data_IF_171179899123
#
_entry.id   IF_171179899123
#
_cell.length_a   1.000
_cell.length_b   1.000
_cell.length_c   1.000
_cell.angle_alpha   90.00
_cell.angle_beta   90.00
_cell.angle_gamma   90.00
#
_symmetry.space_group_name_H-M   'P 1'
#
loop_
_entity.id
_entity.type
_entity.pdbx_description
1 polymer ?
#
# COMPACT_ATOMS: atom_id res chain seq x y z
N UNK A 1 -2.07 -10.39 -8.44
CA UNK A 1 -2.25 -10.78 -7.25
C UNK A 1 -3.62 -9.88 -6.36
N UNK A 2 -4.51 -11.08 -5.95
CA UNK A 2 -5.76 -10.38 -5.15
C UNK A 2 -5.48 -9.52 -4.66
N UNK A 3 -6.42 -8.64 -3.88
CA UNK A 3 -6.58 -7.43 -3.51
C UNK A 3 -6.39 -7.63 -2.00
N UNK A 4 -6.94 -8.64 -1.26
CA UNK A 4 -6.52 -9.27 -0.14
C UNK A 4 -5.19 -9.05 0.19
N UNK A 5 -4.07 -10.21 -0.30
CA UNK A 5 -2.76 -10.44 -0.95
C UNK A 5 -1.90 -8.85 -0.50
N UNK A 6 -2.32 -8.32 -1.54
CA UNK A 6 -1.41 -6.95 -1.56
C UNK A 6 -1.81 -6.55 0.14
N UNK A 7 -2.82 -6.67 0.59
CA UNK A 7 -3.41 -6.00 2.00
C UNK A 7 -2.35 -6.21 3.02
N UNK A 8 -2.60 -7.66 3.09
CA UNK A 8 -1.62 -8.58 3.99
C UNK A 8 -0.68 -8.62 3.59
N UNK A 9 0.46 -7.95 2.21
CA UNK A 9 1.83 -8.12 2.12
C UNK A 9 2.21 -6.48 2.75
N UNK A 10 1.16 -5.74 2.65
CA UNK A 10 1.74 -4.30 3.35
C UNK A 10 1.92 -4.80 4.56
N UNK A 11 0.69 -4.94 5.02
CA UNK A 11 0.74 -4.96 6.68
C UNK A 11 1.95 -5.88 7.49
N UNK A 12 2.41 -7.23 6.64
CA UNK A 12 3.10 -7.76 6.70
C UNK A 12 4.32 -7.02 6.86
N UNK A 13 4.84 -6.53 5.69
CA UNK A 13 5.93 -5.59 5.81
C UNK A 13 6.40 -4.40 6.79
N UNK A 14 5.15 -3.76 6.74
CA UNK A 14 4.83 -2.58 7.93
C UNK A 14 5.60 -2.73 9.21
N UNK A 15 5.17 -4.29 9.97
CA UNK A 15 5.65 -5.20 10.73
C UNK A 15 7.13 -5.26 10.90
N UNK A 16 7.95 -5.59 9.93
CA UNK A 16 9.29 -5.93 9.32
C UNK A 16 9.62 -4.81 9.35
N UNK A 17 9.20 -3.59 8.51
CA UNK A 17 9.99 -2.19 9.06
C UNK A 17 10.13 -1.80 10.33
N UNK A 18 9.07 -1.53 10.75
CA UNK A 18 9.03 -1.11 12.37
C UNK A 18 9.94 -2.32 13.37
N UNK A 19 9.95 -3.14 13.20
CA UNK A 19 11.46 -3.98 13.74
C UNK A 19 12.53 -3.54 13.62
N UNK A 20 12.91 -3.65 12.18
CA UNK A 20 14.37 -3.12 11.56
C UNK A 20 14.46 -1.76 12.44
N UNK A 21 13.44 -0.40 12.22
CA UNK A 21 14.05 0.40 12.75
C UNK A 21 14.10 0.47 13.98
N UNK A 22 13.83 -0.02 15.03
CA UNK A 22 13.86 -0.63 16.45
C UNK A 22 15.33 -1.18 16.52
N UNK A 23 15.60 -1.96 15.62
CA UNK A 23 17.18 -2.77 15.70
C UNK A 23 17.96 -1.81 15.27
N UNK A 24 17.78 -1.09 14.75
CA UNK A 24 18.68 0.09 13.89
C UNK A 24 18.89 1.53 15.11
N UNK A 25 17.98 1.79 15.63
CA UNK A 25 17.76 2.36 16.76
C UNK A 25 18.77 1.92 18.37
N UNK A 26 18.42 0.70 17.90
CA UNK A 26 19.21 0.00 19.29
C UNK A 26 20.42 -0.16 18.98
N UNK A 27 20.96 -1.04 18.04
CA UNK A 27 22.27 -0.89 17.41
C UNK A 27 22.94 0.83 17.47
N UNK A 28 22.43 1.95 17.15
CA UNK A 28 22.92 3.15 16.87
C UNK A 28 23.33 4.07 18.55
N UNK A 29 22.39 3.51 19.50
CA UNK A 29 22.57 3.58 20.47
C UNK A 29 23.34 2.85 20.91
N UNK A 30 23.87 1.56 21.40
CA UNK A 30 25.21 1.26 21.49
C UNK A 30 26.53 1.48 20.84
N UNK A 31 26.52 2.50 19.94
CA UNK A 31 27.35 3.57 19.03
C UNK A 31 28.27 2.17 17.93
N UNK A 32 27.46 1.25 17.55
CA UNK A 32 27.28 0.44 16.59
C UNK A 32 26.92 1.14 15.09
N UNK A 33 27.84 1.20 14.25
CA UNK A 33 27.68 1.60 12.99
C UNK A 33 26.28 0.60 12.16
N UNK A 34 25.60 1.55 11.52
CA UNK A 34 24.22 0.86 10.85
C UNK A 34 23.90 1.77 9.12
N UNK A 35 25.41 1.80 8.86
CA UNK A 35 25.51 2.20 7.24
C UNK A 35 24.99 1.17 6.79
N UNK A 36 24.87 -0.12 6.52
CA UNK A 36 24.56 -0.89 5.38
C UNK A 36 22.77 -1.02 6.04
N UNK A 37 22.50 -1.23 6.84
CA UNK A 37 20.76 -1.28 7.66
C UNK A 37 19.85 -0.13 6.88
N UNK A 38 20.22 1.24 7.03
CA UNK A 38 19.77 2.04 6.88
C UNK A 38 19.23 1.96 5.41
N UNK A 39 19.95 2.26 4.17
CA UNK A 39 19.38 1.57 2.75
C UNK A 39 18.77 0.76 2.41
N UNK A 40 18.44 -0.45 3.34
CA UNK A 40 18.60 -1.61 2.86
C UNK A 40 16.47 -1.40 3.36
N UNK A 41 16.21 -0.39 4.85
CA UNK A 41 15.08 0.18 5.27
C UNK A 41 14.39 0.72 4.22
N UNK A 42 15.15 1.75 3.15
CA UNK A 42 14.55 2.36 2.15
C UNK A 42 13.90 1.62 1.02
N UNK A 43 14.79 0.81 0.87
CA UNK A 43 14.39 -0.18 -0.35
C UNK A 43 13.08 -0.97 0.23
N UNK A 44 12.86 -1.41 1.40
CA UNK A 44 11.62 -1.60 2.05
C UNK A 44 10.34 -1.07 2.26
N UNK A 45 10.90 0.25 2.62
CA UNK A 45 9.52 1.26 2.16
C UNK A 45 9.23 1.62 0.52
N UNK A 46 10.47 1.58 -0.48
CA UNK A 46 9.74 2.09 -1.75
C UNK A 46 9.16 0.66 -1.69
N UNK A 47 9.37 -0.45 -1.40
CA UNK A 47 8.42 -1.41 -1.92
C UNK A 47 6.89 -1.58 -1.27
N UNK A 48 6.87 -1.02 0.32
CA UNK A 48 6.14 -0.86 0.57
C UNK A 48 4.72 0.47 -0.09
N UNK A 49 5.43 1.59 -0.61
CA UNK A 49 4.62 2.45 -1.45
C UNK A 49 4.53 1.78 -2.50
N UNK A 50 5.40 0.70 -3.43
CA UNK A 50 4.60 0.06 -4.54
C UNK A 50 3.72 -0.43 -4.51
N UNK A 51 3.62 -1.31 -3.54
CA UNK A 51 2.37 -1.96 -3.04
C UNK A 51 0.98 -1.38 -2.94
N UNK A 52 1.34 0.18 -1.88
CA UNK A 52 -0.18 0.55 -1.61
C UNK A 52 -0.68 1.25 -3.10
N UNK A 53 0.51 1.75 -4.28
CA UNK A 53 0.22 2.54 -5.84
C UNK A 53 -1.07 0.99 -6.12
N UNK A 54 -0.47 -0.19 -6.44
CA UNK A 54 -0.71 -1.63 -6.74
C UNK A 54 -2.49 -1.66 -5.99
N UNK A 55 -2.58 -1.33 -5.06
CA UNK A 55 -3.71 -1.49 -3.87
C UNK A 55 -4.48 -0.98 -4.48
N UNK A 56 -4.21 1.01 -4.87
CA UNK A 56 -5.10 1.82 -5.26
C UNK A 56 -5.34 1.70 -6.73
N UNK A 57 -4.79 0.82 -7.42
CA UNK A 57 -5.55 1.24 -8.86
C UNK A 57 -5.92 0.09 -8.68
N UNK A 58 -5.79 -1.47 -8.43
CA UNK A 58 -7.08 -2.59 -7.96
C UNK A 58 -8.16 -2.12 -7.36
N UNK A 59 -8.31 -0.97 -6.35
CA UNK A 59 -9.16 -1.00 -5.38
C UNK A 59 -10.30 0.53 -6.51
N UNK A 60 -9.48 1.17 -6.97
CA UNK A 60 -10.26 1.73 -8.61
C UNK A 60 -10.97 1.08 -9.51
N UNK A 61 -9.91 0.05 -9.88
CA UNK A 61 -10.54 -0.59 -11.25
C UNK A 61 -11.85 -1.76 -10.70
N UNK A 62 -11.88 -1.65 -9.54
CA UNK A 62 -13.02 -2.50 -8.87
C UNK A 62 -13.74 -1.82 -8.66
N UNK A 63 -13.98 -0.83 -8.36
CA UNK A 63 -14.85 0.43 -7.90
C UNK A 63 -15.78 0.88 -9.60
N UNK A 64 -15.27 0.78 -10.45
CA UNK A 64 -15.25 0.97 -11.98
C UNK A 64 -16.07 0.28 -12.16
N UNK A 65 -15.72 -0.58 -11.92
CA UNK A 65 -16.44 -2.47 -12.45
C UNK A 65 -17.67 -2.46 -11.23
N UNK A 66 -17.72 -1.81 -10.32
CA UNK A 66 -19.23 -1.46 -9.31
C UNK A 66 -20.11 -0.63 -9.68
N UNK A 67 -19.52 0.47 -10.49
CA UNK A 67 -20.12 1.27 -10.83
C UNK A 67 -21.05 1.37 -11.96
N UNK A 68 -20.47 0.33 -12.96
CA UNK A 68 -20.68 -0.10 -14.25
C UNK A 68 -22.18 -0.32 -14.35
N UNK A 69 -22.84 0.53 -15.36
CA UNK A 69 -24.37 0.16 -15.81
C UNK A 69 -24.56 -1.21 -16.17
N UNK A 70 -25.73 -1.92 -16.46
CA UNK A 70 -25.41 -3.28 -17.07
C UNK A 70 -24.77 -3.52 -18.26
N UNK A 71 -24.97 -2.17 -19.30
CA UNK A 71 -24.04 -1.84 -20.07
C UNK A 71 -23.12 -1.91 -20.52
N UNK A 72 -21.99 -1.53 -19.14
CA UNK A 72 -20.55 -1.41 -19.08
C UNK A 72 -20.10 -0.45 -19.01
N UNK A 73 -20.75 0.73 -19.26
CA UNK A 73 -20.70 2.10 -19.09
C UNK A 73 -20.36 2.66 -17.88
N UNK A 74 -18.80 2.79 -17.15
CA UNK A 74 -18.54 3.76 -15.98
C UNK A 74 -19.53 4.58 -15.78
N UNK A 75 -19.99 4.92 -14.21
CA UNK A 75 -21.00 5.82 -13.58
C UNK A 75 -19.63 6.88 -12.84
N UNK A 76 -19.86 8.35 -13.71
CA UNK A 76 -19.30 8.71 -13.05
C UNK A 76 -19.93 10.47 -12.70
N UNK A 77 -20.60 10.39 -10.94
CA UNK A 77 -20.94 10.91 -10.43
C UNK A 77 -22.52 10.32 -10.19
N UNK A 78 -23.06 10.90 -9.39
CA UNK A 78 -24.34 10.76 -8.81
C UNK A 78 -25.78 10.53 -10.13
N UNK A 79 -26.16 9.64 -10.67
CA UNK A 79 -26.62 9.65 -11.38
C UNK A 79 -28.23 10.56 -11.54
N UNK A 80 -28.44 11.41 -12.26
CA UNK A 80 -29.10 12.80 -12.67
C UNK A 80 -30.36 11.86 -11.79
N UNK A 81 -30.91 11.10 -12.26
CA UNK A 81 -32.23 10.36 -11.48
C UNK A 81 -32.18 10.54 -10.12
N UNK A 82 -31.24 10.70 -9.31
CA UNK A 82 -31.17 10.47 -8.31
C UNK A 82 -30.54 11.76 -7.51
N UNK A 83 -30.62 12.97 -7.83
CA UNK A 83 -30.99 14.44 -8.06
C UNK A 83 -32.40 14.56 -7.16
N UNK A 84 -33.20 13.79 -6.40
CA UNK A 84 -34.58 14.55 -6.04
C UNK A 84 -34.19 14.92 -4.33
#
# INVERSE_FOLDING_TARGET
MGLDHIKAEIEHMRVQIKRQQKDINSLQRAGISTGSAAPLLGRMQDKVDALCEERDRLNGEERLKQRSYASGKPIRGVPDQRRM
#
